data_IF_218151635028
#
_entry.id   IF_218151635028
#
_cell.length_a   1.000
_cell.length_b   1.000
_cell.length_c   1.000
_cell.angle_alpha   90.00
_cell.angle_beta   90.00
_cell.angle_gamma   90.00
#
_symmetry.space_group_name_H-M   'P 1'
#
loop_
_entity.id
_entity.type
_entity.pdbx_description
1 polymer ?
#
# COMPACT_ATOMS: atom_id res chain seq x y z
N UNK A 1 0.46 27.22 -39.96
CA UNK A 1 1.13 27.97 -40.55
C UNK A 1 1.39 29.54 -40.28
N UNK A 2 -0.27 29.65 -40.20
CA UNK A 2 -0.40 31.51 -39.75
C UNK A 2 0.36 32.04 -39.25
N UNK A 3 1.03 31.19 -37.88
CA UNK A 3 1.39 31.78 -36.97
C UNK A 3 2.44 31.66 -37.09
N UNK A 4 3.36 30.61 -37.75
CA UNK A 4 4.32 30.51 -37.96
C UNK A 4 5.35 31.62 -39.35
N UNK A 5 4.37 31.70 -40.58
CA UNK A 5 4.80 32.81 -41.26
C UNK A 5 4.27 34.28 -40.13
N UNK A 6 3.24 34.34 -39.36
CA UNK A 6 3.99 35.79 -38.86
C UNK A 6 4.90 35.74 -37.82
N UNK A 7 5.52 35.12 -36.99
CA UNK A 7 6.78 34.97 -36.38
C UNK A 7 8.01 34.95 -37.29
N UNK A 8 7.87 34.36 -38.62
CA UNK A 8 8.96 33.85 -39.73
C UNK A 8 8.49 34.99 -40.45
N UNK A 9 8.80 36.56 -41.01
CA UNK A 9 8.48 36.88 -42.48
C UNK A 9 9.37 36.66 -42.84
N UNK A 10 8.71 36.16 -44.18
CA UNK A 10 9.73 35.95 -45.40
C UNK A 10 10.08 34.33 -45.78
N UNK A 11 9.85 33.48 -44.71
CA UNK A 11 9.82 31.99 -44.44
C UNK A 11 8.84 31.59 -45.68
N UNK A 12 9.62 30.22 -46.23
CA UNK A 12 8.72 29.20 -47.43
C UNK A 12 8.35 28.24 -46.75
N UNK A 13 7.86 27.46 -47.54
CA UNK A 13 7.63 26.02 -47.18
C UNK A 13 7.96 25.06 -46.62
N UNK A 14 9.47 24.92 -46.86
CA UNK A 14 10.77 24.60 -46.82
C UNK A 14 11.14 25.05 -45.01
N UNK A 15 11.09 26.27 -45.19
CA UNK A 15 11.54 26.23 -43.39
C UNK A 15 10.63 25.88 -42.64
N UNK A 16 9.31 26.19 -42.96
CA UNK A 16 7.88 25.35 -41.98
C UNK A 16 8.11 23.66 -42.11
N UNK A 17 8.31 22.87 -42.97
CA UNK A 17 8.85 21.60 -43.07
C UNK A 17 10.00 21.34 -42.24
N UNK A 18 11.11 22.08 -42.33
CA UNK A 18 12.13 21.93 -41.59
C UNK A 18 11.64 21.98 -39.55
N UNK A 19 11.27 22.72 -39.82
CA UNK A 19 10.41 23.03 -38.26
C UNK A 19 9.38 21.95 -37.57
N UNK A 20 8.26 21.87 -38.29
CA UNK A 20 7.09 20.84 -38.35
C UNK A 20 7.69 19.68 -38.09
N UNK A 21 7.58 18.74 -39.26
CA UNK A 21 8.92 18.00 -39.85
C UNK A 21 9.98 17.66 -40.63
N UNK A 22 10.72 17.68 -39.11
CA UNK A 22 12.10 16.82 -39.45
C UNK A 22 12.15 15.79 -40.50
N UNK A 23 11.73 14.97 -40.40
CA UNK A 23 11.80 13.69 -40.84
C UNK A 23 11.46 14.16 -42.35
N UNK A 24 10.46 14.78 -42.59
CA UNK A 24 9.98 15.16 -44.60
C UNK A 24 11.50 16.00 -45.04
N UNK A 25 12.79 16.57 -44.47
CA UNK A 25 13.43 17.00 -44.96
C UNK A 25 14.84 16.73 -44.96
N UNK A 26 14.84 16.18 -45.96
CA UNK A 26 16.08 15.51 -46.65
C UNK A 26 17.55 16.32 -46.64
N UNK A 27 18.60 16.33 -45.59
CA UNK A 27 19.39 16.91 -46.03
C UNK A 27 20.88 16.48 -46.94
N UNK A 28 21.49 17.27 -47.62
CA UNK A 28 22.35 16.44 -48.83
C UNK A 28 23.54 16.08 -48.20
N UNK A 29 23.83 14.77 -48.35
CA UNK A 29 25.10 14.33 -47.60
C UNK A 29 26.67 14.50 -47.89
N UNK A 30 27.10 15.58 -49.15
CA UNK A 30 27.92 16.41 -49.50
C UNK A 30 28.51 17.25 -48.71
N UNK A 31 27.80 17.64 -47.21
CA UNK A 31 27.96 18.88 -46.57
C UNK A 31 28.23 18.60 -45.35
N UNK A 32 29.62 18.90 -44.98
CA UNK A 32 30.23 18.44 -43.43
C UNK A 32 29.68 19.67 -42.38
N UNK A 33 28.85 18.88 -41.45
CA UNK A 33 28.06 19.76 -40.37
C UNK A 33 28.68 20.98 -39.96
N UNK A 34 29.15 22.38 -40.61
CA UNK A 34 29.97 23.44 -40.02
C UNK A 34 28.77 24.24 -39.84
N UNK A 35 29.21 24.84 -38.64
CA UNK A 35 28.09 25.45 -37.91
C UNK A 35 28.15 26.98 -38.66
N UNK A 36 28.73 27.32 -39.61
CA UNK A 36 28.80 28.88 -40.50
C UNK A 36 28.08 28.31 -42.31
N UNK A 37 27.54 27.35 -42.52
CA UNK A 37 26.97 27.05 -43.78
C UNK A 37 25.88 27.54 -43.44
N UNK A 38 25.26 28.89 -43.39
CA UNK A 38 23.72 29.24 -43.79
C UNK A 38 23.83 29.77 -44.90
N UNK A 39 22.43 29.51 -45.98
CA UNK A 39 21.45 29.22 -45.42
C UNK A 39 21.51 27.01 -45.19
N UNK A 40 20.85 26.31 -44.44
CA UNK A 40 21.25 24.82 -44.71
C UNK A 40 20.84 24.40 -45.71
N UNK A 41 21.74 23.48 -46.68
CA UNK A 41 21.06 23.04 -47.90
C UNK A 41 20.90 21.69 -47.62
N UNK A 42 19.41 21.09 -48.21
CA UNK A 42 18.52 20.04 -48.58
C UNK A 42 17.53 20.28 -49.21
N UNK A 43 16.53 19.00 -48.92
CA UNK A 43 15.28 19.58 -50.24
C UNK A 43 14.13 18.38 -49.48
N UNK A 44 12.82 18.60 -49.71
CA UNK A 44 11.97 18.16 -49.21
C UNK A 44 12.19 16.65 -49.47
N UNK A 45 11.25 15.94 -48.75
CA UNK A 45 10.95 14.09 -49.23
C UNK A 45 10.22 14.74 -50.01
N UNK A 46 9.92 13.33 -50.79
CA UNK A 46 9.54 12.72 -51.84
C UNK A 46 7.87 12.90 -51.47
N UNK A 47 7.60 12.57 -50.78
CA UNK A 47 5.88 13.23 -50.04
C UNK A 47 5.84 14.53 -50.25
N UNK A 48 6.22 15.23 -49.35
CA UNK A 48 6.67 16.50 -49.78
C UNK A 48 6.38 17.44 -50.68
N UNK A 49 7.45 16.49 -51.65
CA UNK A 49 7.92 17.48 -53.08
C UNK A 49 7.12 17.16 -54.00
N UNK A 50 5.87 16.36 -53.87
CA UNK A 50 4.44 16.06 -55.07
C UNK A 50 3.81 17.29 -55.20
N UNK A 51 3.72 17.43 -56.68
CA UNK A 51 2.78 19.03 -57.27
C UNK A 51 1.50 19.26 -56.65
N UNK A 52 1.10 17.63 -56.34
CA UNK A 52 -0.10 17.74 -55.61
C UNK A 52 -0.35 17.55 -54.11
N UNK A 53 0.06 18.51 -53.46
CA UNK A 53 0.52 18.82 -51.66
C UNK A 53 -0.32 19.69 -51.69
N UNK A 54 -1.48 18.82 -50.47
CA UNK A 54 -2.50 19.47 -49.66
C UNK A 54 -1.57 20.54 -48.56
N UNK A 55 -0.61 20.22 -48.14
CA UNK A 55 0.43 20.66 -47.17
C UNK A 55 0.93 22.21 -48.02
N UNK A 56 1.18 22.04 -48.81
CA UNK A 56 1.63 23.25 -49.84
C UNK A 56 0.77 24.25 -50.06
N UNK A 57 -0.85 23.54 -50.72
CA UNK A 57 -2.00 24.57 -50.92
C UNK A 57 -2.29 25.03 -49.19
N UNK A 58 -2.14 24.21 -48.15
CA UNK A 58 -2.51 25.16 -47.56
C UNK A 58 -1.97 26.29 -46.71
N UNK A 59 -0.34 25.63 -46.63
CA UNK A 59 0.45 26.80 -46.93
C UNK A 59 0.11 27.91 -47.29
N UNK A 60 0.01 28.20 -48.80
CA UNK A 60 -0.24 28.94 -49.99
C UNK A 60 -1.48 29.68 -49.39
N UNK A 61 -2.48 29.17 -49.14
CA UNK A 61 -3.62 30.20 -48.28
C UNK A 61 -3.20 30.30 -47.18
N UNK A 62 -2.65 30.02 -46.42
CA UNK A 62 -2.70 30.76 -44.68
C UNK A 62 -1.92 31.72 -45.09
N UNK A 63 -2.59 33.26 -44.60
CA UNK A 63 -2.43 33.99 -44.08
C UNK A 63 -0.98 34.38 -42.78
N UNK A 64 -0.44 35.48 -42.59
CA UNK A 64 0.24 35.32 -41.76
C UNK A 64 -0.51 36.21 -40.38
N UNK A 65 -0.61 35.39 -39.38
CA UNK A 65 -1.33 35.88 -38.64
C UNK A 65 -1.11 35.72 -37.16
N UNK A 66 -0.66 36.65 -36.09
CA UNK A 66 -0.43 35.91 -35.17
C UNK A 66 -1.19 34.94 -34.10
N UNK A 67 -0.74 34.08 -33.41
CA UNK A 67 -1.62 33.15 -32.25
C UNK A 67 -2.34 33.64 -32.01
N UNK A 68 -2.38 34.97 -31.09
CA UNK A 68 -3.81 35.47 -30.34
C UNK A 68 -4.32 36.49 -31.20
N UNK A 69 -4.52 36.48 -32.51
CA UNK A 69 -5.23 37.36 -33.44
C UNK A 69 -6.07 36.41 -34.20
N UNK A 70 -5.63 35.05 -34.00
CA UNK A 70 -6.32 33.87 -34.75
C UNK A 70 -7.22 33.45 -33.93
N UNK A 71 -8.62 32.93 -35.14
CA UNK A 71 -9.81 32.71 -34.59
C UNK A 71 -9.65 31.06 -33.43
N UNK A 72 -10.00 31.21 -32.01
CA UNK A 72 -9.67 30.14 -31.34
C UNK A 72 -10.23 28.78 -31.95
N UNK A 73 -10.11 27.52 -32.14
CA UNK A 73 -10.30 26.28 -32.51
C UNK A 73 -11.77 26.05 -31.58
N UNK A 74 -12.00 26.62 -31.05
CA UNK A 74 -12.70 25.93 -29.51
C UNK A 74 -13.18 27.66 -28.63
N UNK A 75 -14.28 27.13 -28.19
CA UNK A 75 -14.45 28.63 -26.97
C UNK A 75 -14.35 27.80 -25.86
N UNK A 76 -13.22 28.35 -24.84
CA UNK A 76 -12.96 27.46 -23.51
C UNK A 76 -14.52 27.69 -22.95
N UNK A 77 -15.03 28.37 -22.83
CA UNK A 77 -16.21 29.09 -22.11
C UNK A 77 -17.38 28.12 -22.25
N UNK A 78 -17.87 27.49 -23.56
CA UNK A 78 -18.43 26.65 -23.91
C UNK A 78 -17.79 25.61 -23.60
N UNK A 79 -17.05 25.23 -23.98
CA UNK A 79 -16.28 23.70 -23.52
C UNK A 79 -16.20 23.21 -22.00
N UNK A 80 -16.24 24.75 -20.95
CA UNK A 80 -16.35 24.41 -19.82
C UNK A 80 -18.05 24.17 -19.32
N UNK A 81 -18.75 25.09 -19.84
CA UNK A 81 -20.10 24.43 -19.90
C UNK A 81 -20.51 23.36 -19.88
N UNK A 82 -20.09 22.86 -21.12
CA UNK A 82 -20.52 21.15 -21.57
C UNK A 82 -19.61 20.26 -20.30
N UNK A 83 -18.72 20.40 -19.90
CA UNK A 83 -18.41 19.54 -19.00
C UNK A 83 -19.30 19.74 -17.66
N UNK A 84 -19.31 20.73 -17.18
CA UNK A 84 -20.36 21.27 -15.87
C UNK A 84 -21.85 20.71 -16.13
N UNK A 85 -22.42 20.55 -17.70
CA UNK A 85 -23.78 20.45 -17.50
C UNK A 85 -23.86 18.82 -17.88
N UNK A 86 -22.58 18.12 -18.11
CA UNK A 86 -21.99 16.38 -18.18
C UNK A 86 -22.18 15.96 -16.81
N UNK A 87 -21.69 16.75 -15.51
CA UNK A 87 -21.73 16.37 -14.51
C UNK A 87 -22.52 16.40 -13.76
N UNK A 88 -23.42 17.16 -14.08
CA UNK A 88 -24.99 17.65 -13.45
C UNK A 88 -26.15 17.10 -14.34
N UNK A 89 -25.59 16.61 -14.96
CA UNK A 89 -26.70 15.49 -16.01
C UNK A 89 -26.47 13.75 -15.90
N UNK A 90 -25.18 13.66 -15.12
CA UNK A 90 -24.59 12.37 -15.26
C UNK A 90 -25.17 11.69 -14.41
N UNK A 91 -25.58 10.26 -14.80
CA UNK A 91 -26.70 9.15 -14.07
C UNK A 91 -26.15 8.90 -13.10
N UNK A 92 -26.60 8.27 -11.56
CA UNK A 92 -25.30 8.13 -10.98
C UNK A 92 -24.57 6.47 -11.17
N UNK A 93 -25.94 5.77 -12.09
CA UNK A 93 -25.01 4.26 -12.27
C UNK A 93 -23.42 4.69 -12.88
N UNK A 94 -23.64 5.47 -14.15
CA UNK A 94 -22.57 5.87 -14.71
C UNK A 94 -21.21 6.67 -14.05
N UNK A 95 -21.65 7.24 -13.02
CA UNK A 95 -20.60 7.89 -11.55
C UNK A 95 -20.23 6.44 -11.00
N UNK A 96 -20.86 5.74 -10.92
CA UNK A 96 -20.67 4.32 -9.75
C UNK A 96 -20.03 3.37 -10.51
N UNK A 97 -19.97 3.10 -11.99
CA UNK A 97 -19.06 2.86 -12.63
C UNK A 97 -17.66 3.54 -12.68
N UNK A 98 -17.54 4.63 -12.61
CA UNK A 98 -16.30 5.31 -13.23
C UNK A 98 -15.26 5.74 -11.76
N UNK A 99 -16.52 5.55 -10.27
CA UNK A 99 -15.64 5.55 -9.17
C UNK A 99 -15.19 4.25 -9.28
N UNK A 100 -15.80 3.15 -9.45
CA UNK A 100 -15.55 1.91 -9.26
C UNK A 100 -13.98 1.24 -10.01
N UNK A 101 -14.14 1.21 -11.09
CA UNK A 101 -12.90 1.55 -11.70
C UNK A 101 -11.17 2.57 -11.50
N UNK A 102 -11.76 3.51 -10.60
CA UNK A 102 -10.82 4.01 -10.22
C UNK A 102 -10.53 3.80 -8.63
N UNK A 103 -11.34 3.14 -8.05
CA UNK A 103 -11.10 2.64 -6.61
C UNK A 103 -10.29 1.25 -6.17
N UNK A 104 -10.51 0.31 -7.21
CA UNK A 104 -9.95 -0.56 -8.09
C UNK A 104 -8.61 -0.63 -8.65
N UNK A 105 -8.25 0.62 -9.16
CA UNK A 105 -7.03 0.77 -9.52
C UNK A 105 -6.07 1.39 -8.14
N UNK A 106 -6.49 2.53 -7.74
CA UNK A 106 -5.99 2.93 -6.40
C UNK A 106 -5.36 2.33 -5.28
N UNK A 107 -6.19 1.25 -4.99
CA UNK A 107 -6.38 -0.55 -4.21
C UNK A 107 -5.16 -1.14 -5.39
N UNK A 108 -5.18 -1.38 -6.40
CA UNK A 108 -4.23 -2.52 -7.18
C UNK A 108 -2.69 -1.70 -6.85
N UNK A 109 -2.86 -0.66 -7.31
CA UNK A 109 -1.67 0.23 -7.14
C UNK A 109 -1.02 0.63 -5.91
N UNK A 110 -1.98 0.74 -4.77
CA UNK A 110 -1.20 0.51 -3.29
C UNK A 110 -0.63 -0.92 -2.73
N UNK A 111 -1.32 -2.04 -3.29
CA UNK A 111 -1.01 -3.49 -2.87
C UNK A 111 0.39 -3.57 -3.78
N UNK A 112 0.38 -2.79 -5.22
CA UNK A 112 1.69 -3.16 -5.70
C UNK A 112 2.88 -2.67 -4.76
N UNK A 113 2.46 -1.18 -4.50
CA UNK A 113 3.37 -0.64 -3.87
C UNK A 113 3.89 -1.03 -2.75
N UNK A 114 2.83 -2.10 -2.10
CA UNK A 114 3.50 -2.14 -0.43
C UNK A 114 4.59 -3.14 -0.61
N UNK A 115 5.89 -3.09 -0.08
CA UNK A 115 7.21 -4.43 0.26
C UNK A 115 6.29 -5.18 1.15
N UNK A 116 6.08 -6.36 0.61
CA UNK A 116 6.13 -7.48 1.84
C UNK A 116 7.20 -8.48 1.94
N UNK A 117 8.10 -8.01 1.48
CA UNK A 117 9.37 -8.99 1.67
C UNK A 117 9.57 -10.53 0.25
N UNK A 118 10.17 -11.45 0.51
CA UNK A 118 10.14 -12.59 -0.14
C UNK A 118 9.52 -13.64 -0.04
N UNK A 119 8.07 -13.14 0.19
CA UNK A 119 7.22 -13.99 0.57
C UNK A 119 6.56 -14.51 -0.73
N UNK A 120 7.07 -15.51 -0.82
CA UNK A 120 6.45 -15.91 -2.36
C UNK A 120 4.72 -16.37 -2.56
N UNK A 121 4.10 -16.57 -1.55
CA UNK A 121 3.20 -17.04 -1.50
C UNK A 121 1.96 -16.06 -1.66
N UNK A 122 2.72 -14.54 -1.37
CA UNK A 122 1.96 -13.40 -1.96
C UNK A 122 1.64 -12.77 -3.28
N UNK A 123 3.16 -13.15 -4.04
CA UNK A 123 3.26 -13.02 -5.40
C UNK A 123 2.37 -14.19 -6.13
N UNK A 124 2.24 -15.33 -5.79
CA UNK A 124 0.96 -16.12 -6.44
C UNK A 124 -0.12 -15.60 -5.99
N UNK A 125 -0.30 -15.05 -4.93
CA UNK A 125 -2.10 -14.00 -4.56
C UNK A 125 -2.26 -13.21 -5.75
N UNK A 126 -1.11 -11.98 -5.94
CA UNK A 126 -1.35 -10.80 -6.42
C UNK A 126 -0.89 -11.18 -8.39
N UNK A 127 -1.08 -12.24 -8.69
CA UNK A 127 -0.79 -12.42 -10.10
C UNK A 127 -2.38 -13.54 -10.07
N UNK A 128 -2.70 -13.82 -9.33
CA UNK A 128 -3.79 -14.42 -9.48
C UNK A 128 -5.50 -13.10 -8.95
N UNK A 129 -4.77 -12.61 -8.37
CA UNK A 129 -5.70 -11.26 -8.33
C UNK A 129 -5.63 -10.65 -9.43
N UNK A 130 -4.44 -10.34 -10.57
CA UNK A 130 -4.21 -9.38 -11.55
C UNK A 130 -5.25 -10.11 -12.58
N UNK A 131 -4.80 -11.42 -12.56
CA UNK A 131 -5.69 -12.26 -13.58
C UNK A 131 -7.34 -12.04 -13.88
N UNK A 132 -7.56 -12.31 -12.15
CA UNK A 132 -9.27 -12.40 -11.91
C UNK A 132 -9.75 -10.67 -12.23
N UNK A 133 -9.01 -9.66 -11.77
CA UNK A 133 -9.42 -8.41 -11.87
C UNK A 133 -9.31 -7.89 -13.50
N UNK A 134 -8.53 -8.49 -14.24
CA UNK A 134 -8.64 -7.75 -15.87
C UNK A 134 -9.90 -8.44 -16.53
N UNK A 135 -10.13 -9.64 -16.38
CA UNK A 135 -11.63 -10.00 -16.94
C UNK A 135 -12.73 -9.22 -16.27
N UNK A 136 -12.52 -9.39 -15.02
CA UNK A 136 -13.80 -7.93 -14.25
C UNK A 136 -14.55 -7.36 -14.78
N UNK A 137 -13.16 -6.56 -14.44
CA UNK A 137 -12.78 -4.91 -15.14
C UNK A 137 -13.35 -4.57 -16.77
N UNK A 138 -13.13 -5.09 -17.18
CA UNK A 138 -13.11 -5.63 -18.78
C UNK A 138 -14.55 -4.71 -19.48
N UNK A 139 -15.89 -5.11 -19.01
CA UNK A 139 -17.06 -5.04 -19.05
C UNK A 139 -17.37 -2.96 -18.73
N UNK A 140 -16.50 -2.38 -17.50
CA UNK A 140 -16.35 -1.53 -17.27
C UNK A 140 -15.78 -0.64 -18.04
N UNK A 141 -14.90 -0.74 -18.66
CA UNK A 141 -13.82 0.06 -19.67
C UNK A 141 -14.75 0.15 -20.84
N UNK A 142 -16.00 -0.39 -20.93
CA UNK A 142 -16.53 0.09 -22.77
C UNK A 142 -17.49 1.08 -21.98
N UNK A 143 -18.08 1.54 -20.76
CA UNK A 143 -18.84 2.20 -20.54
C UNK A 143 -19.98 1.92 -20.41
N UNK A 144 -20.51 0.43 -20.54
CA UNK A 144 -21.36 -0.60 -20.82
C UNK A 144 -22.01 -1.44 -19.56
N UNK A 145 -22.01 -0.68 -18.86
CA UNK A 145 -23.01 -1.22 -17.53
C UNK A 145 -23.96 -1.11 -17.83
N UNK A 146 -24.00 -2.70 -18.47
CA UNK A 146 -25.63 -2.71 -18.40
C UNK A 146 -25.88 -3.61 -16.89
N UNK A 147 -27.12 -3.18 -16.36
CA UNK A 147 -27.45 -3.53 -15.18
C UNK A 147 -28.21 -5.05 -15.23
N UNK A 148 -27.30 -5.52 -15.81
CA UNK A 148 -26.70 -7.36 -15.62
C UNK A 148 -26.46 -7.90 -14.29
N UNK A 149 -27.29 -8.79 -13.82
CA UNK A 149 -27.15 -9.05 -12.76
C UNK A 149 -26.01 -9.66 -12.36
N UNK A 150 -25.46 -10.26 -13.30
CA UNK A 150 -24.04 -11.05 -13.32
C UNK A 150 -22.98 -9.88 -13.03
N UNK A 151 -22.54 -8.97 -13.78
CA UNK A 151 -21.64 -8.32 -13.68
C UNK A 151 -21.71 -7.45 -12.31
N UNK A 152 -22.53 -7.21 -11.63
CA UNK A 152 -22.45 -6.38 -10.21
C UNK A 152 -22.26 -7.84 -9.18
N UNK A 153 -22.67 -9.36 -9.77
CA UNK A 153 -22.61 -10.02 -8.90
C UNK A 153 -20.55 -10.67 -9.14
N UNK A 154 -20.44 -10.00 -10.51
CA UNK A 154 -18.88 -10.08 -10.58
C UNK A 154 -18.09 -9.14 -9.31
N UNK A 155 -18.62 -7.87 -9.56
CA UNK A 155 -17.81 -7.38 -9.02
C UNK A 155 -18.07 -7.26 -7.29
N UNK A 156 -18.68 -7.76 -6.83
CA UNK A 156 -18.59 -8.41 -5.20
C UNK A 156 -18.16 -9.00 -5.26
N UNK A 157 -18.32 -10.35 -6.24
CA UNK A 157 -16.80 -11.41 -5.81
C UNK A 157 -15.68 -10.90 -6.06
N UNK A 158 -15.37 -10.11 -6.73
CA UNK A 158 -14.05 -9.10 -7.00
C UNK A 158 -13.78 -8.85 -5.49
N UNK A 159 -14.57 -7.91 -4.89
CA UNK A 159 -14.29 -6.81 -3.71
C UNK A 159 -13.84 -7.83 -2.62
N UNK A 160 -14.85 -9.04 -2.72
CA UNK A 160 -14.44 -9.98 -1.51
C UNK A 160 -13.02 -10.85 -1.51
N UNK A 161 -12.75 -11.19 -2.90
CA UNK A 161 -11.49 -11.71 -3.03
C UNK A 161 -10.33 -10.65 -2.82
N UNK A 162 -10.42 -9.13 -3.69
CA UNK A 162 -9.86 -7.98 -2.88
C UNK A 162 -9.40 -7.71 -1.49
N UNK A 163 -10.35 -7.52 -0.62
CA UNK A 163 -10.45 -7.94 1.17
C UNK A 163 -9.88 -9.06 1.43
N UNK A 164 -9.82 -10.46 0.79
CA UNK A 164 -8.83 -11.21 1.67
C UNK A 164 -7.08 -10.77 1.01
N UNK A 165 -6.81 -10.54 -0.25
CA UNK A 165 -5.76 -10.19 -0.40
C UNK A 165 -4.62 -9.44 0.15
N UNK A 166 -6.09 -8.06 0.52
CA UNK A 166 -5.49 -6.85 1.62
C UNK A 166 -5.29 -7.40 2.62
N UNK A 167 -5.79 -8.21 3.76
CA UNK A 167 -5.98 -8.85 5.01
C UNK A 167 -4.32 -9.09 5.01
N UNK A 168 -3.79 -10.47 3.99
CA UNK A 168 -2.78 -11.16 3.89
C UNK A 168 -1.59 -9.90 3.75
N UNK A 169 -2.34 -8.87 2.60
CA UNK A 169 -0.72 -7.95 2.31
C UNK A 169 -0.59 -7.63 3.73
N UNK A 170 -1.40 -7.29 4.98
CA UNK A 170 -1.65 -6.51 6.10
C UNK A 170 -0.50 -6.88 6.94
N UNK A 171 -0.97 -8.66 7.17
CA UNK A 171 -0.07 -9.29 8.05
C UNK A 171 1.28 -9.38 7.63
N UNK A 172 1.54 -9.83 6.18
CA UNK A 172 2.95 -9.79 5.22
C UNK A 172 3.84 -8.27 5.37
N UNK A 173 3.01 -6.83 5.60
CA UNK A 173 3.49 -6.12 5.64
C UNK A 173 4.31 -5.81 7.02
N UNK A 174 3.78 -6.12 7.68
CA UNK A 174 3.99 -5.94 9.26
C UNK A 174 4.85 -6.94 9.74
N UNK A 175 4.90 -7.72 9.18
CA UNK A 175 5.73 -8.96 9.35
C UNK A 175 7.06 -8.37 8.93
N UNK A 176 6.76 -8.49 7.97
CA UNK A 176 7.89 -7.64 6.57
C UNK A 176 8.94 -6.62 7.62
N UNK A 177 8.03 -5.62 8.45
CA UNK A 177 8.19 -3.84 9.00
C UNK A 177 8.81 -4.56 10.32
N UNK A 178 8.63 -5.56 11.11
CA UNK A 178 8.66 -5.96 12.34
C UNK A 178 9.82 -7.09 12.64
N UNK A 179 10.12 -7.55 11.56
CA UNK A 179 11.02 -8.56 11.57
C UNK A 179 12.18 -8.81 10.39
N UNK A 180 12.59 -7.38 10.42
CA UNK A 180 13.35 -6.97 8.89
C UNK A 180 14.95 -7.81 9.27
N UNK A 181 15.24 -7.72 10.38
CA UNK A 181 16.50 -8.02 10.70
C UNK A 181 16.17 -10.07 10.99
N UNK A 182 15.16 -10.54 11.56
CA UNK A 182 14.42 -11.75 11.43
C UNK A 182 13.97 -12.47 9.98
N UNK A 183 14.23 -12.23 8.79
CA UNK A 183 13.15 -12.75 7.60
C UNK A 183 12.79 -13.97 7.75
N UNK A 184 13.36 -14.99 8.02
CA UNK A 184 13.26 -16.49 8.20
C UNK A 184 11.73 -16.72 9.10
N UNK A 185 11.96 -16.01 10.22
CA UNK A 185 11.12 -16.36 11.23
C UNK A 185 9.66 -15.34 10.48
N UNK A 186 9.52 -14.60 10.10
CA UNK A 186 8.50 -13.77 9.49
C UNK A 186 7.76 -14.39 8.28
N UNK A 187 9.02 -15.26 7.60
CA UNK A 187 8.37 -16.36 6.82
C UNK A 187 7.58 -17.56 7.01
N UNK A 188 8.21 -17.59 8.12
CA UNK A 188 7.41 -18.90 9.22
C UNK A 188 6.23 -18.53 9.28
N UNK A 189 6.01 -17.65 10.44
CA UNK A 189 4.89 -17.12 10.93
C UNK A 189 3.83 -16.55 9.69
N UNK A 190 4.34 -15.85 8.54
CA UNK A 190 3.07 -15.99 6.92
C UNK A 190 2.83 -17.29 7.07
N UNK A 191 3.68 -18.38 6.42
CA UNK A 191 3.35 -20.22 6.16
C UNK A 191 1.97 -20.31 6.96
N UNK A 192 2.17 -20.10 8.02
CA UNK A 192 0.95 -20.72 9.34
C UNK A 192 -0.32 -19.83 9.38
N UNK A 193 0.08 -18.85 8.96
CA UNK A 193 -1.27 -17.91 9.06
C UNK A 193 -1.99 -18.14 7.03
N UNK A 194 -1.08 -18.33 6.15
CA UNK A 194 -1.49 -18.46 4.90
C UNK A 194 -2.33 -19.37 4.95
N UNK A 195 -1.72 -21.02 5.46
CA UNK A 195 -2.08 -22.12 5.34
C UNK A 195 -3.55 -22.42 6.31
N UNK A 196 -3.93 -21.57 7.22
CA UNK A 196 -5.02 -21.57 8.01
C UNK A 196 -6.47 -20.72 7.54
N UNK A 197 -5.72 -19.32 6.37
CA UNK A 197 -6.59 -18.41 6.20
C UNK A 197 -6.84 -18.69 4.68
N UNK A 198 -5.96 -19.56 4.02
CA UNK A 198 -6.54 -20.08 2.29
C UNK A 198 -8.00 -20.62 2.72
N UNK A 199 -7.72 -21.48 3.37
CA UNK A 199 -8.94 -22.53 3.15
C UNK A 199 -10.80 -22.40 3.82
N UNK A 200 -10.55 -20.78 4.32
CA UNK A 200 -11.30 -19.84 4.79
C UNK A 200 -11.96 -18.78 3.61
N UNK A 201 -10.98 -18.04 2.34
CA UNK A 201 -10.93 -17.51 1.69
C UNK A 201 -12.12 -17.85 0.74
N UNK A 202 -13.53 -17.72 0.60
CA UNK A 202 -14.84 -17.94 -0.34
C UNK A 202 -15.91 -18.73 0.68
N UNK A 203 -15.82 -19.25 1.96
CA UNK A 203 -16.60 -19.30 2.55
C UNK A 203 -17.79 -18.06 2.89
N UNK A 204 -18.14 -17.88 2.38
CA UNK A 204 -18.95 -16.00 2.79
C UNK A 204 -19.33 -16.00 4.12
N UNK A 205 -18.87 -16.83 5.28
CA UNK A 205 -19.16 -15.97 6.68
C UNK A 205 -18.48 -14.56 6.63
N UNK A 206 -19.33 -13.69 6.92
CA UNK A 206 -18.68 -12.32 7.73
C UNK A 206 -17.53 -12.84 8.48
N UNK A 207 -16.07 -12.23 8.19
CA UNK A 207 -14.92 -12.81 8.83
C UNK A 207 -15.23 -12.49 10.55
N UNK A 208 -15.95 -12.78 10.81
CA UNK A 208 -16.33 -12.20 12.54
C UNK A 208 -14.82 -12.01 13.40
N UNK A 209 -14.55 -10.71 13.14
CA UNK A 209 -13.09 -9.80 13.49
C UNK A 209 -13.01 -10.03 15.25
N UNK A 210 -14.11 -11.06 16.10
CA UNK A 210 -14.20 -11.07 16.95
C UNK A 210 -13.51 -12.34 17.01
N UNK A 211 -13.64 -13.62 16.57
CA UNK A 211 -12.57 -15.00 16.77
C UNK A 211 -11.09 -14.76 16.34
N UNK A 212 -10.76 -14.03 17.43
CA UNK A 212 -9.17 -14.32 17.46
C UNK A 212 -8.56 -15.49 17.57
N UNK A 213 -8.49 -16.26 17.18
CA UNK A 213 -7.90 -17.86 16.67
C UNK A 213 -6.03 -17.41 16.92
N UNK A 214 -5.96 -18.25 18.30
CA UNK A 214 -4.81 -18.32 18.88
C UNK A 214 -3.69 -19.61 18.17
N UNK A 215 -2.61 -19.00 17.80
CA UNK A 215 -1.70 -20.31 16.74
C UNK A 215 -0.70 -20.95 18.11
N UNK A 216 -1.23 -21.92 18.08
CA UNK A 216 -0.48 -22.56 19.70
C UNK A 216 0.42 -22.90 18.65
N UNK A 217 1.38 -23.15 17.28
CA UNK A 217 2.67 -23.33 16.57
C UNK A 217 3.66 -22.94 17.45
N UNK A 218 4.51 -23.38 18.10
CA UNK A 218 5.70 -22.86 18.42
C UNK A 218 7.03 -22.80 17.51
N UNK A 219 7.26 -21.70 17.24
CA UNK A 219 8.31 -21.64 15.75
C UNK A 219 9.50 -21.79 16.53
N UNK A 220 10.33 -22.28 16.00
CA UNK A 220 11.87 -21.98 16.61
C UNK A 220 12.75 -20.60 16.33
N UNK A 221 13.02 -20.08 17.40
CA UNK A 221 13.94 -18.67 17.10
C UNK A 221 15.00 -19.14 17.46
N UNK A 222 15.90 -18.24 16.31
CA UNK A 222 17.54 -18.70 16.47
C UNK A 222 18.43 -17.33 17.53
N UNK A 223 19.23 -17.58 17.68
CA UNK A 223 20.54 -16.97 18.77
C UNK A 223 20.21 -15.62 18.01
N UNK A 224 20.37 -14.74 16.87
CA UNK A 224 20.06 -13.83 16.41
C UNK A 224 18.95 -13.38 15.87
N UNK A 225 17.87 -13.99 16.08
CA UNK A 225 16.18 -13.36 15.97
C UNK A 225 15.79 -13.34 17.18
N UNK A 226 16.65 -13.83 18.18
CA UNK A 226 16.08 -14.17 19.91
C UNK A 226 16.38 -12.66 19.93
N UNK A 227 17.23 -11.23 19.61
CA UNK A 227 17.06 -9.84 19.77
C UNK A 227 16.25 -9.31 19.31
N UNK A 228 15.95 -9.55 17.93
CA UNK A 228 15.00 -8.71 17.42
C UNK A 228 13.50 -9.30 18.07
N UNK A 229 13.49 -10.20 18.53
CA UNK A 229 11.98 -10.99 19.12
C UNK A 229 11.87 -10.14 20.73
N UNK A 230 12.92 -10.12 21.43
CA UNK A 230 13.02 -9.39 22.72
C UNK A 230 13.03 -8.22 21.98
N UNK A 231 13.42 -7.60 21.47
CA UNK A 231 13.41 -5.99 21.45
C UNK A 231 11.77 -5.20 20.90
N UNK A 232 10.98 -6.21 20.76
CA UNK A 232 9.55 -6.20 20.54
C UNK A 232 9.12 -6.10 22.13
N UNK A 233 9.23 -6.88 23.07
CA UNK A 233 8.90 -6.96 24.06
C UNK A 233 9.63 -6.43 25.07
N UNK A 234 9.32 -5.13 25.32
CA UNK A 234 9.81 -4.01 26.33
C UNK A 234 9.70 -4.63 27.44
N UNK A 235 10.46 -4.85 28.31
CA UNK A 235 10.16 -5.38 29.68
C UNK A 235 10.04 -3.83 30.04
N UNK A 236 8.66 -3.84 30.99
CA UNK A 236 8.44 -2.74 31.83
C UNK A 236 9.43 -2.38 32.68
N UNK A 237 9.95 -0.92 32.33
CA UNK A 237 11.03 -0.31 33.44
C UNK A 237 10.29 -0.15 34.79
N UNK A 238 11.33 -0.27 35.65
CA UNK A 238 10.48 -0.05 37.28
C UNK A 238 9.83 1.01 37.22
N UNK A 239 10.42 2.38 36.29
CA UNK A 239 9.89 3.36 36.58
C UNK A 239 8.53 3.63 35.62
N UNK A 240 7.93 2.77 34.60
CA UNK A 240 6.65 2.14 34.49
C UNK A 240 5.96 1.48 34.97
N UNK A 241 5.97 0.16 35.83
CA UNK A 241 5.30 -0.64 36.43
C UNK A 241 5.06 -0.04 37.88
N UNK A 242 6.07 1.15 38.48
CA UNK A 242 5.80 1.73 39.85
C UNK A 242 5.74 3.18 39.50
N UNK A 243 4.94 3.52 38.35
CA UNK A 243 3.76 4.58 38.39
C UNK A 243 2.76 4.32 39.20
N UNK A 244 2.86 5.53 40.29
CA UNK A 244 1.49 5.48 40.77
C UNK A 244 0.03 5.31 40.21
N UNK A 245 0.06 4.24 39.64
CA UNK A 245 -1.50 3.93 39.03
C UNK A 245 -2.05 3.57 40.08
N UNK A 246 -3.34 4.64 40.98
CA UNK A 246 -4.25 3.95 41.80
C UNK A 246 -5.29 3.05 41.68
N UNK A 247 -4.72 2.00 40.39
CA UNK A 247 -5.72 1.09 39.46
C UNK A 247 -4.33 0.44 39.78
N UNK A 248 -4.30 -1.24 40.45
CA UNK A 248 -3.33 -2.37 39.86
C UNK A 248 -4.36 -3.12 39.08
N UNK A 249 -4.38 -3.03 37.88
CA UNK A 249 -5.09 -3.14 37.02
C UNK A 249 -5.67 -4.59 36.90
N UNK A 250 -6.86 -5.09 37.14
CA UNK A 250 -7.57 -5.77 36.55
C UNK A 250 -8.85 -5.96 36.93
N UNK A 251 -10.00 -4.50 36.11
CA UNK A 251 -11.10 -4.73 36.64
C UNK A 251 -12.09 -5.60 35.82
N UNK A 252 -12.50 -6.69 36.02
CA UNK A 252 -13.14 -7.22 35.59
C UNK A 252 -14.74 -6.84 35.27
N UNK A 253 -15.09 -6.36 34.30
CA UNK A 253 -16.34 -5.07 34.23
C UNK A 253 -16.03 -3.76 34.48
N UNK A 254 -15.40 -3.18 35.07
CA UNK A 254 -15.32 -2.07 35.29
C UNK A 254 -15.56 -2.26 37.17
N UNK A 255 -15.24 -3.48 37.90
CA UNK A 255 -15.75 -3.24 39.36
C UNK A 255 -14.07 -4.27 39.88
N UNK A 256 -13.72 -3.65 40.90
CA UNK A 256 -12.38 -4.22 41.74
C UNK A 256 -12.98 -5.60 42.12
N UNK A 257 -12.37 -6.68 42.45
CA UNK A 257 -12.76 -8.01 42.62
C UNK A 257 -12.41 -7.65 44.36
N UNK A 258 -13.74 -8.15 45.01
CA UNK A 258 -13.55 -8.02 46.39
C UNK A 258 -12.59 -8.94 47.63
N UNK A 259 -12.22 -10.05 46.63
CA UNK A 259 -11.27 -11.18 46.80
C UNK A 259 -9.90 -10.99 46.09
N UNK A 260 -8.74 -11.05 46.31
CA UNK A 260 -7.65 -11.14 45.86
C UNK A 260 -7.04 -12.11 46.37
N UNK A 261 -6.75 -13.21 45.37
CA UNK A 261 -5.51 -14.20 45.54
C UNK A 261 -4.33 -14.30 45.11
N UNK A 262 -3.62 -13.90 46.21
CA UNK A 262 -1.82 -14.00 45.61
C UNK A 262 -0.86 -15.42 46.22
N UNK A 263 -0.10 -15.67 45.65
CA UNK A 263 0.58 -16.95 45.41
C UNK A 263 1.80 -16.23 45.14
N UNK A 264 2.53 -16.82 46.48
CA UNK A 264 4.18 -16.63 46.40
C UNK A 264 4.50 -18.14 46.21
N UNK A 265 5.33 -18.10 45.68
CA UNK A 265 6.15 -19.24 45.25
C UNK A 265 7.47 -18.93 45.82
N UNK A 266 7.95 -19.68 46.73
CA UNK A 266 9.34 -19.84 47.34
C UNK A 266 10.23 -20.41 46.68
N UNK A 267 11.17 -20.59 46.22
CA UNK A 267 12.41 -21.36 45.52
C UNK A 267 13.50 -21.45 46.58
N UNK A 268 13.19 -22.37 47.62
CA UNK A 268 14.69 -23.27 48.78
C UNK A 268 15.60 -23.41 48.32
N UNK A 269 16.68 -22.49 47.08
CA UNK A 269 17.61 -22.27 46.76
C UNK A 269 18.35 -21.46 46.81
N UNK A 270 17.95 -20.27 47.85
CA UNK A 270 18.83 -18.91 47.73
C UNK A 270 19.42 -18.74 49.28
N UNK A 271 20.49 -19.17 49.22
CA UNK A 271 21.30 -18.60 50.65
C UNK A 271 21.73 -17.12 50.32
N UNK A 272 21.39 -16.22 51.20
CA UNK A 272 21.34 -14.90 50.98
C UNK A 272 22.72 -14.71 50.17
N UNK A 273 22.69 -14.09 49.30
CA UNK A 273 23.83 -13.26 48.46
C UNK A 273 23.13 -12.46 46.81
N UNK A 274 22.49 -11.26 46.49
CA UNK A 274 22.44 -10.57 45.86
C UNK A 274 23.86 -10.30 44.77
N UNK A 275 24.36 -10.72 43.76
CA UNK A 275 25.47 -10.77 42.54
C UNK A 275 25.85 -12.01 42.98
N UNK A 276 25.47 -13.13 42.19
CA UNK A 276 26.21 -14.05 41.41
C UNK A 276 25.26 -14.45 39.84
N UNK A 277 26.06 -15.30 38.75
CA UNK A 277 25.28 -15.30 38.04
C UNK A 277 26.27 -16.35 37.41
N UNK A 278 26.16 -17.64 36.67
CA UNK A 278 25.33 -18.71 36.99
C UNK A 278 25.76 -20.16 36.94
N UNK A 279 25.22 -21.42 37.61
CA UNK A 279 24.89 -22.64 36.81
C UNK A 279 24.82 -23.06 38.25
N UNK A 280 23.80 -24.37 37.85
CA UNK A 280 23.82 -26.03 38.04
C UNK A 280 22.67 -26.69 38.17
N UNK A 281 22.81 -27.79 37.09
CA UNK A 281 21.36 -28.64 36.75
C UNK A 281 20.39 -28.76 37.95
N UNK A 282 19.33 -29.19 37.17
CA UNK A 282 18.02 -29.63 37.75
C UNK A 282 18.15 -30.27 38.67
N UNK A 283 17.85 -30.02 39.81
CA UNK A 283 16.48 -30.99 40.41
C UNK A 283 15.39 -30.41 40.94
N UNK A 284 14.02 -31.27 40.85
CA UNK A 284 12.35 -30.66 41.24
C UNK A 284 12.74 -30.07 42.82
N UNK A 285 13.08 -28.86 42.53
CA UNK A 285 12.89 -28.01 44.05
C UNK A 285 11.80 -27.89 44.78
N UNK A 286 11.05 -28.83 45.50
CA UNK A 286 10.32 -28.43 46.20
C UNK A 286 9.72 -26.88 46.08
N UNK A 287 8.98 -26.11 45.49
CA UNK A 287 8.15 -24.49 45.71
C UNK A 287 7.13 -24.72 46.46
N UNK A 288 7.43 -24.02 48.07
CA UNK A 288 6.69 -23.70 48.97
C UNK A 288 5.73 -22.69 48.03
N UNK A 289 4.68 -22.73 47.86
CA UNK A 289 3.23 -22.28 47.63
C UNK A 289 2.65 -21.70 48.74
N UNK A 290 2.93 -20.49 49.14
CA UNK A 290 1.82 -19.49 49.98
C UNK A 290 0.66 -19.06 49.22
N UNK A 291 -0.42 -19.46 49.54
CA UNK A 291 -1.82 -18.48 49.12
C UNK A 291 -2.39 -17.76 50.13
N UNK A 292 -2.55 -16.18 49.74
CA UNK A 292 -2.91 -15.36 50.94
C UNK A 292 -4.15 -14.47 49.50
N UNK A 293 -5.39 -14.57 50.29
CA UNK A 293 -6.87 -13.87 50.04
C UNK A 293 -6.59 -12.18 50.90
N UNK A 294 -6.89 -11.44 50.17
CA UNK A 294 -6.67 -9.84 50.35
C UNK A 294 -7.93 -9.44 49.99
N UNK A 295 -8.97 -8.71 50.94
CA UNK A 295 -9.65 -7.82 50.99
C UNK A 295 -9.82 -6.29 51.26
N UNK A 296 -8.93 -5.20 50.45
CA UNK A 296 -8.68 -3.89 50.84
C UNK A 296 -7.93 -3.76 49.34
N UNK A 297 -7.58 -2.23 49.91
CA UNK A 297 -6.90 -0.99 49.11
C UNK A 297 -5.52 -1.28 48.82
N UNK A 298 -4.32 -0.99 47.72
CA UNK A 298 -3.14 -1.22 47.85
C UNK A 298 -2.36 -1.14 49.02
N UNK A 299 -2.62 -0.14 50.26
CA UNK A 299 -2.16 0.31 51.23
C UNK A 299 -2.18 -1.10 52.18
N UNK A 300 -3.18 -1.90 51.70
CA UNK A 300 -3.15 -3.01 52.67
C UNK A 300 -1.84 -4.24 52.16
N UNK A 301 -2.09 -3.85 51.04
CA UNK A 301 -0.95 -5.03 50.74
C UNK A 301 0.69 -4.21 50.98
N UNK A 302 0.64 -2.85 51.13
CA UNK A 302 1.91 -2.29 51.83
C UNK A 302 2.32 -3.23 53.85
N UNK A 303 1.53 -2.98 54.16
CA UNK A 303 1.59 -3.99 55.77
C UNK A 303 1.88 -5.17 55.91
N UNK A 304 0.99 -6.13 54.79
CA UNK A 304 1.36 -7.10 54.51
C UNK A 304 2.66 -7.60 54.16
N UNK A 305 3.25 -7.40 53.24
CA UNK A 305 4.56 -7.32 52.38
C UNK A 305 5.88 -6.49 53.91
N UNK A 306 5.52 -6.45 54.36
CA UNK A 306 6.28 -5.40 55.55
C UNK A 306 6.13 -6.56 56.63
N UNK A 307 5.28 -7.37 56.66
CA UNK A 307 5.18 -8.24 57.84
C UNK A 307 5.89 -9.40 57.26
N UNK A 308 5.98 -10.00 56.34
CA UNK A 308 6.61 -11.16 55.75
C UNK A 308 7.97 -10.83 55.41
N UNK A 309 8.55 -9.66 55.10
CA UNK A 309 10.27 -9.23 55.43
C UNK A 309 10.88 -8.78 56.66
N UNK A 310 10.12 -9.55 57.70
CA UNK A 310 10.63 -9.57 59.22
C UNK A 310 10.01 -10.78 59.69
N UNK A 311 10.99 -11.61 59.35
CA UNK A 311 10.89 -13.21 60.06
C UNK A 311 12.08 -13.69 58.93
#
# INVERSE_FOLDING_TARGET
MAAFKAANPDAIFEDFIRWHSPADWLEDPEVEKSKDNWPPRGHLSKRMSESDNLWRELWDRAHALAASEQKPLFDPNREGEKVIHYLETLRPHQLLAQMVCTAFLAAADTVNKTSYGELKQMETKMQQLYLTMAPALKPLEANRLSADSETIEDLKRQCVVFGHVENLLTVAASLHRKLVQAPRLAVEIFIDFYNFYIPRMGTGLEEDYSNKKEFDTKQIVWNNEREVVSSMFVPPTANQSWRKVFSMGNLLNGHEPMVREIIFSLHDGVSNNHYAAPNASVSEQEIDTYRMYICGTSNDLRVSLSVVSCD
#
